data_IF_163070582341
#
_entry.id   IF_163070582341
#
_cell.length_a   1.000
_cell.length_b   1.000
_cell.length_c   1.000
_cell.angle_alpha   90.00
_cell.angle_beta   90.00
_cell.angle_gamma   90.00
#
_symmetry.space_group_name_H-M   'P 1'
#
loop_
_entity.id
_entity.type
_entity.pdbx_description
1 polymer ?
#
# COMPACT_ATOMS: atom_id res chain seq x y z
N UNK A 1 -7.89 16.71 -8.10
CA UNK A 1 -7.15 15.68 -7.52
C UNK A 1 -6.28 14.59 -8.18
N UNK A 2 -5.37 14.74 -8.62
CA UNK A 2 -4.54 14.31 -9.27
C UNK A 2 -4.42 12.74 -8.63
N UNK A 3 -4.29 11.51 -10.19
CA UNK A 3 -4.56 10.36 -10.01
C UNK A 3 -3.10 9.23 -10.00
N UNK A 4 -2.33 9.22 -8.88
CA UNK A 4 -1.28 8.13 -9.09
C UNK A 4 -2.00 6.70 -9.66
N UNK A 5 -0.76 6.04 -9.90
CA UNK A 5 -1.25 4.46 -10.35
C UNK A 5 0.05 4.08 -9.88
N UNK A 6 0.17 3.19 -8.81
CA UNK A 6 1.05 2.20 -7.99
C UNK A 6 1.23 1.15 -9.00
N UNK A 7 1.98 0.87 -10.00
CA UNK A 7 2.25 -0.32 -10.92
C UNK A 7 3.33 -1.08 -10.30
N UNK A 8 2.61 -2.06 -9.76
CA UNK A 8 3.28 -3.33 -9.08
C UNK A 8 3.75 -4.38 -9.78
N UNK A 9 3.74 -4.39 -11.22
CA UNK A 9 4.35 -5.59 -11.93
C UNK A 9 5.84 -5.61 -11.90
N UNK A 10 6.06 -7.17 -11.35
CA UNK A 10 7.36 -7.94 -11.52
C UNK A 10 8.11 -7.26 -12.48
N UNK A 11 9.63 -6.71 -12.15
CA UNK A 11 10.53 -6.13 -13.40
C UNK A 11 10.15 -4.91 -13.65
N UNK A 12 9.11 -4.29 -13.98
CA UNK A 12 8.68 -3.30 -14.26
C UNK A 12 7.75 -2.19 -13.59
N UNK A 13 7.95 -2.33 -12.31
CA UNK A 13 6.87 -1.66 -11.50
C UNK A 13 7.95 -0.02 -11.46
N UNK A 14 6.16 1.01 -11.60
CA UNK A 14 6.84 2.18 -11.60
C UNK A 14 5.44 2.89 -10.80
N UNK A 15 5.98 4.27 -10.74
CA UNK A 15 4.76 4.94 -10.17
C UNK A 15 4.44 6.03 -11.69
N UNK A 16 3.13 6.59 -11.80
CA UNK A 16 2.66 7.27 -13.04
C UNK A 16 1.38 7.49 -13.16
N UNK A 17 1.08 8.95 -13.82
CA UNK A 17 -0.18 9.16 -14.05
C UNK A 17 -0.50 8.83 -15.52
N UNK A 18 -1.98 8.08 -15.46
CA UNK A 18 -2.06 7.78 -16.80
C UNK A 18 -4.03 7.66 -16.47
N UNK A 19 -4.90 7.47 -17.83
CA UNK A 19 -6.07 7.06 -17.87
C UNK A 19 -6.26 5.63 -17.77
N UNK A 20 -6.59 5.05 -16.33
CA UNK A 20 -6.96 3.76 -16.13
C UNK A 20 -8.59 3.50 -15.92
N UNK A 21 -9.09 2.58 -16.79
CA UNK A 21 -10.75 2.58 -16.08
C UNK A 21 -10.43 1.58 -14.58
N UNK A 22 -11.07 1.72 -13.81
CA UNK A 22 -10.98 1.21 -12.35
C UNK A 22 -12.00 -0.06 -12.38
N UNK A 23 -11.49 -1.18 -12.05
CA UNK A 23 -12.15 -2.12 -11.86
C UNK A 23 -12.37 -2.47 -10.45
N UNK A 24 -13.18 -3.05 -10.13
CA UNK A 24 -13.15 -3.69 -8.75
C UNK A 24 -12.75 -4.87 -8.25
N UNK A 25 -11.80 -5.00 -7.33
CA UNK A 25 -11.18 -6.38 -7.12
C UNK A 25 -11.72 -6.78 -5.61
N UNK A 26 -11.91 -8.10 -4.82
CA UNK A 26 -12.83 -8.63 -3.93
C UNK A 26 -11.41 -9.38 -3.23
N UNK A 27 -10.14 -9.54 -3.59
CA UNK A 27 -9.03 -10.64 -3.29
C UNK A 27 -9.23 -9.67 -1.65
N UNK A 28 -8.74 -10.75 -0.53
CA UNK A 28 -8.08 -10.50 0.71
C UNK A 28 -7.40 -9.24 0.76
N UNK A 29 -6.25 -8.78 -0.16
CA UNK A 29 -5.40 -7.73 -0.31
C UNK A 29 -6.25 -6.70 -0.40
N UNK A 30 -7.21 -6.72 -1.47
CA UNK A 30 -8.17 -5.59 -1.44
C UNK A 30 -8.71 -5.23 -0.26
N UNK A 31 -9.57 -5.70 0.14
CA UNK A 31 -10.43 -5.84 1.37
C UNK A 31 -9.54 -5.13 2.28
N UNK A 32 -8.61 -5.84 2.72
CA UNK A 32 -7.70 -5.23 3.86
C UNK A 32 -7.57 -3.59 3.12
N UNK A 33 -7.08 -3.27 2.20
CA UNK A 33 -5.94 -2.00 1.84
C UNK A 33 -7.59 -1.22 1.47
N UNK A 34 -8.97 -1.52 1.38
CA UNK A 34 -10.27 -1.07 1.80
C UNK A 34 -10.54 -0.38 3.07
N UNK A 35 -10.32 -1.09 4.27
CA UNK A 35 -10.28 -1.28 5.61
C UNK A 35 -9.43 -0.40 6.43
N UNK A 36 -8.25 -0.47 6.29
CA UNK A 36 -6.62 0.56 6.54
C UNK A 36 -6.99 1.82 5.83
N UNK A 37 -6.89 1.70 4.12
CA UNK A 37 -6.66 3.01 3.38
C UNK A 37 -7.56 4.03 2.83
N UNK A 38 -8.73 3.23 3.00
CA UNK A 38 -9.88 4.67 2.77
C UNK A 38 -10.47 5.70 3.33
N UNK A 39 -10.28 6.60 2.73
CA UNK A 39 -10.35 7.96 3.39
C UNK A 39 -9.35 8.11 5.01
N UNK A 40 -8.20 7.68 4.80
CA UNK A 40 -7.18 7.10 5.84
C UNK A 40 -6.51 8.75 5.40
N UNK A 41 -6.14 9.56 6.69
CA UNK A 41 -5.27 10.49 7.02
C UNK A 41 -3.53 9.93 6.79
N UNK A 42 -2.95 10.76 6.01
CA UNK A 42 -1.19 10.11 5.61
C UNK A 42 -0.50 10.85 6.42
N UNK A 43 0.03 10.23 7.60
CA UNK A 43 0.97 11.14 8.52
C UNK A 43 2.19 11.18 8.65
N UNK A 44 2.83 10.33 7.05
CA UNK A 44 4.21 10.24 7.21
C UNK A 44 4.70 9.61 5.54
N UNK A 45 5.13 9.95 4.45
CA UNK A 45 5.86 9.54 3.57
C UNK A 45 7.11 9.37 3.93
N UNK A 46 7.68 7.93 3.48
CA UNK A 46 8.95 7.98 3.56
C UNK A 46 9.51 7.18 2.87
N UNK A 47 10.87 6.90 2.10
CA UNK A 47 11.84 6.38 1.37
C UNK A 47 13.00 5.39 2.33
N UNK A 48 12.37 4.32 2.71
CA UNK A 48 13.14 3.91 3.77
C UNK A 48 14.91 3.91 3.02
N UNK A 49 15.90 3.87 3.58
CA UNK A 49 17.24 4.51 3.34
C UNK A 49 18.34 3.65 2.41
N UNK A 50 18.72 4.17 1.56
CA UNK A 50 19.27 3.39 0.69
C UNK A 50 18.26 1.90 -0.14
N UNK A 51 17.11 2.05 -0.09
CA UNK A 51 16.42 1.30 -0.40
C UNK A 51 15.14 1.69 -1.84
N UNK A 52 14.66 0.93 -2.55
CA UNK A 52 13.49 1.57 -2.96
C UNK A 52 11.87 1.03 -2.81
N UNK A 53 11.62 1.27 -1.26
CA UNK A 53 10.59 0.71 -0.32
C UNK A 53 9.69 2.29 0.01
N UNK A 54 8.82 2.47 -0.60
CA UNK A 54 7.77 3.58 -0.16
C UNK A 54 7.00 3.27 0.51
N UNK A 55 6.98 3.99 1.92
CA UNK A 55 6.55 3.29 3.05
C UNK A 55 5.39 4.69 3.71
N UNK A 56 4.25 4.41 3.13
CA UNK A 56 3.40 5.18 4.48
C UNK A 56 2.35 4.81 5.23
N UNK A 57 2.54 6.40 6.63
CA UNK A 57 2.50 5.51 7.42
C UNK A 57 0.65 6.38 7.64
N UNK A 58 -0.37 5.59 8.29
CA UNK A 58 -2.11 6.14 7.59
C UNK A 58 -2.73 6.39 9.19
N UNK A 59 -3.42 6.84 9.29
CA UNK A 59 -4.47 6.69 10.52
C UNK A 59 -5.96 6.76 9.65
N UNK A 60 -7.00 5.87 9.95
CA UNK A 60 -8.44 6.05 10.05
C UNK A 60 -8.64 5.87 10.92
N UNK A 61 -9.49 7.12 11.27
CA UNK A 61 -10.85 7.76 12.31
C UNK A 61 -12.14 6.79 11.47
N UNK A 62 -12.63 6.09 12.43
CA UNK A 62 -13.74 4.89 12.37
C UNK A 62 -14.67 5.62 13.66
N UNK A 63 -16.02 5.45 13.66
CA UNK A 63 -16.78 6.21 14.85
C UNK A 63 -16.66 5.00 16.08
N UNK A 64 -16.30 3.90 16.09
CA UNK A 64 -15.67 2.81 17.27
C UNK A 64 -14.72 3.34 17.58
N UNK A 65 -13.21 3.03 16.63
CA UNK A 65 -11.74 2.88 16.69
C UNK A 65 -11.46 3.74 15.73
N UNK A 66 -10.09 3.95 16.06
CA UNK A 66 -9.15 4.46 15.16
C UNK A 66 -8.11 3.43 14.60
N UNK A 67 -7.35 3.30 13.65
CA UNK A 67 -6.64 2.12 13.17
C UNK A 67 -5.16 3.24 12.71
N UNK A 68 -4.43 2.82 12.99
CA UNK A 68 -2.94 2.90 12.64
C UNK A 68 -2.28 2.18 11.80
N UNK A 69 -1.76 2.02 10.59
CA UNK A 69 -1.20 1.36 9.58
C UNK A 69 -0.30 1.17 8.84
N UNK A 70 0.50 1.06 8.27
CA UNK A 70 1.29 0.64 7.46
C UNK A 70 1.35 0.28 6.21
N UNK A 71 1.59 1.33 4.48
CA UNK A 71 1.84 0.06 3.66
C UNK A 71 3.05 0.65 2.99
N UNK A 72 3.79 -0.16 3.04
CA UNK A 72 5.22 -0.47 2.22
C UNK A 72 5.06 -0.94 0.55
N UNK A 73 5.59 0.20 -0.35
CA UNK A 73 5.30 -0.62 -1.59
C UNK A 73 6.83 -0.79 -2.21
N UNK A 74 7.80 -1.87 -2.62
CA UNK A 74 8.38 -2.36 -2.64
C UNK A 74 8.77 -2.52 -3.86
N UNK A 75 9.82 -1.62 -4.60
CA UNK A 75 9.84 -1.65 -6.15
C UNK A 75 11.10 -2.16 -6.10
N UNK A 76 11.34 -3.37 -5.85
CA UNK A 76 12.75 -4.33 -6.02
C UNK A 76 12.94 -5.32 -6.76
N UNK A 77 12.18 -5.20 -8.16
CA UNK A 77 12.27 -5.69 -9.72
C UNK A 77 11.72 -7.20 -9.59
N UNK A 78 12.72 -8.30 -9.57
CA UNK A 78 11.39 -9.37 -9.71
C UNK A 78 10.81 -9.73 -8.24
N UNK A 79 11.29 -9.34 -6.97
CA UNK A 79 10.81 -9.31 -5.84
C UNK A 79 9.73 -8.05 -5.26
N UNK A 80 9.63 -7.34 -6.31
CA UNK A 80 8.54 -6.03 -6.70
C UNK A 80 7.67 -6.88 -5.36
N UNK A 81 6.61 -6.21 -4.30
CA UNK A 81 5.49 -6.34 -3.73
C UNK A 81 5.13 -5.20 -3.09
N UNK A 82 3.62 -5.13 -2.42
CA UNK A 82 3.04 -4.08 -1.39
C UNK A 82 2.49 -5.02 -0.38
N UNK A 83 2.64 -4.41 0.90
CA UNK A 83 3.12 -5.52 2.14
C UNK A 83 2.08 -4.16 3.23
N UNK A 84 0.99 -4.46 3.84
CA UNK A 84 -0.11 -3.93 4.81
C UNK A 84 0.66 -4.44 6.27
N UNK A 85 1.07 -3.01 7.27
CA UNK A 85 1.18 -3.75 8.13
C UNK A 85 0.14 -2.89 9.31
N UNK A 86 0.01 -3.31 10.42
CA UNK A 86 -0.44 -2.31 11.79
C UNK A 86 0.77 -1.42 12.17
N UNK A 87 0.73 -0.45 13.46
CA UNK A 87 1.53 0.74 13.70
C UNK A 87 2.94 -0.23 14.47
N UNK A 88 2.58 -1.59 14.87
CA UNK A 88 4.02 -2.28 15.13
C UNK A 88 5.15 -3.22 14.53
N UNK A 89 4.20 -2.93 13.02
CA UNK A 89 5.16 -3.36 11.55
C UNK A 89 4.65 -5.23 11.93
N UNK A 90 3.58 -5.26 12.29
CA UNK A 90 3.31 -6.77 12.04
C UNK A 90 2.72 -6.88 11.00
N UNK A 91 2.75 -7.80 9.67
CA UNK A 91 1.96 -7.93 8.83
C UNK A 91 0.67 -8.34 8.86
N UNK A 92 0.05 -7.20 8.28
CA UNK A 92 -1.56 -8.02 8.31
C UNK A 92 -2.09 -8.76 6.51
N UNK A 93 -1.01 -8.08 5.82
CA UNK A 93 -1.65 -8.51 4.46
C UNK A 93 -0.54 -8.24 3.64
N UNK A 94 -0.12 -9.28 2.45
CA UNK A 94 0.91 -8.69 1.77
C UNK A 94 0.08 -9.11 0.03
N UNK A 95 0.06 -8.23 -1.15
CA UNK A 95 0.11 -8.72 -2.56
C UNK A 95 0.27 -9.55 -3.02
N UNK A 96 1.86 -10.33 -2.23
CA UNK A 96 2.26 -11.75 -3.31
C UNK A 96 3.07 -12.05 -1.67
N UNK A 97 2.11 -13.58 -1.35
CA UNK A 97 2.64 -14.24 -0.35
C UNK A 97 4.02 -15.51 -0.98
N UNK A 98 5.29 -15.33 0.08
CA UNK A 98 6.15 -16.24 -0.36
C UNK A 98 6.03 -17.19 1.00
N UNK A 99 6.44 -18.57 0.10
CA UNK A 99 6.37 -20.19 1.06
C UNK A 99 7.89 -20.08 1.74
#
# INVERSE_FOLDING_TARGET
>A
RERFIFDLTRGMSAIYTAKLMSKNYNAPFDFMLKKYFNNAFIKEVKLLQDNRILCFSVKVDKAYKSYESKIYFEFTGKNTNVIITDEKDLIIEALRHID
#
